data_IF_100178125965
#
_entry.id   IF_100178125965
#
_cell.length_a   1.000
_cell.length_b   1.000
_cell.length_c   1.000
_cell.angle_alpha   90.00
_cell.angle_beta   90.00
_cell.angle_gamma   90.00
#
_symmetry.space_group_name_H-M   'P 1'
#
loop_
_entity.id
_entity.type
_entity.pdbx_description
1 polymer ?
#
# COMPACT_ATOMS: atom_id res chain seq x y z
N UNK A 1 4.60 4.61 -16.01
CA UNK A 1 4.07 5.42 -14.86
C UNK A 1 3.13 4.81 -14.75
N UNK A 2 2.60 4.90 -13.08
CA UNK A 2 1.92 4.50 -12.43
C UNK A 2 0.60 5.58 -11.64
N UNK A 3 -0.56 4.96 -11.40
CA UNK A 3 -1.00 5.94 -10.44
C UNK A 3 -1.74 5.73 -9.48
N UNK A 4 -1.69 6.69 -8.53
CA UNK A 4 -2.25 5.71 -7.52
C UNK A 4 -4.02 6.99 -7.15
N UNK A 5 -4.76 6.10 -6.58
CA UNK A 5 -6.61 6.97 -6.68
C UNK A 5 -6.16 6.02 -5.55
N UNK A 6 -6.99 7.65 -4.39
CA UNK A 6 -7.30 6.97 -3.17
C UNK A 6 -8.49 8.24 -2.77
N UNK A 7 -9.00 7.97 -1.41
CA UNK A 7 -10.05 9.07 -0.99
C UNK A 7 -9.69 8.85 0.27
N UNK A 8 -9.72 10.54 1.12
CA UNK A 8 -9.59 10.53 2.74
C UNK A 8 -10.28 11.66 2.63
N UNK A 9 -10.86 11.90 4.31
CA UNK A 9 -11.33 13.26 4.63
C UNK A 9 -10.57 14.16 4.82
N UNK A 10 -11.31 15.48 4.00
CA UNK A 10 -11.24 16.30 3.97
C UNK A 10 -10.08 17.14 5.28
N UNK A 11 -10.34 16.81 6.36
CA UNK A 11 -9.32 17.32 7.54
C UNK A 11 -7.92 16.25 7.53
N UNK A 12 -8.38 15.04 7.09
CA UNK A 12 -6.50 14.48 6.86
C UNK A 12 -5.92 14.27 5.62
N UNK A 13 -6.50 15.33 4.10
CA UNK A 13 -6.06 15.13 2.93
C UNK A 13 -4.74 16.21 3.10
N UNK A 14 -4.26 17.12 4.28
CA UNK A 14 -2.38 17.13 4.11
C UNK A 14 -1.65 16.53 4.45
N UNK A 15 -2.15 15.18 5.26
CA UNK A 15 -1.25 13.95 5.77
C UNK A 15 -0.99 13.61 4.59
N UNK A 16 -2.00 13.16 3.32
CA UNK A 16 -1.49 12.90 2.28
C UNK A 16 -0.40 13.59 1.00
N UNK A 17 -1.36 14.80 1.19
CA UNK A 17 -0.55 16.27 0.48
C UNK A 17 0.46 16.92 0.86
N UNK A 18 1.52 16.76 2.29
CA UNK A 18 2.70 16.99 2.10
C UNK A 18 3.35 16.26 1.44
N UNK A 19 3.44 14.64 1.62
CA UNK A 19 4.33 13.76 1.10
C UNK A 19 4.42 13.43 0.16
N UNK A 20 3.50 14.13 -0.74
CA UNK A 20 3.24 14.07 -2.17
C UNK A 20 3.94 15.32 -2.99
N UNK A 21 4.04 16.45 -2.52
CA UNK A 21 4.41 17.29 -2.65
C UNK A 21 5.32 17.67 -2.15
N UNK A 22 6.32 17.16 -1.63
CA UNK A 22 7.54 17.58 -1.04
C UNK A 22 8.17 16.56 -1.88
N UNK A 23 7.57 15.18 -2.25
CA UNK A 23 7.98 14.53 -3.59
C UNK A 23 8.18 14.83 -4.80
N UNK A 24 7.93 15.84 -5.08
CA UNK A 24 7.62 16.71 -6.52
C UNK A 24 6.28 16.09 -7.45
N UNK A 25 5.87 15.51 -6.69
CA UNK A 25 4.55 14.41 -7.54
C UNK A 25 3.56 15.42 -8.11
N UNK A 26 3.16 15.09 -9.38
CA UNK A 26 1.78 15.79 -9.65
C UNK A 26 0.47 15.52 -9.53
N UNK A 27 -0.40 15.63 -9.25
CA UNK A 27 -2.06 15.52 -8.80
C UNK A 27 -2.53 15.45 -10.61
N UNK A 28 -3.03 14.40 -11.29
CA UNK A 28 -3.97 14.38 -11.96
C UNK A 28 -5.29 14.99 -12.01
N UNK A 29 -6.00 14.63 -11.08
CA UNK A 29 -7.20 15.32 -10.59
C UNK A 29 -7.42 15.10 -9.25
N UNK A 30 -8.24 15.87 -8.33
CA UNK A 30 -8.69 16.11 -7.44
C UNK A 30 -10.05 16.49 -6.92
N UNK A 31 -11.07 15.86 -6.70
CA UNK A 31 -12.37 16.09 -6.45
C UNK A 31 -13.01 16.02 -5.17
N UNK A 32 -13.92 17.29 -4.73
CA UNK A 32 -14.25 16.97 -3.25
C UNK A 32 -15.64 16.71 -3.49
N UNK A 33 -15.96 16.13 -2.52
CA UNK A 33 -17.37 14.80 -2.08
C UNK A 33 -17.80 15.54 -1.10
N UNK A 34 -18.53 17.16 -1.00
CA UNK A 34 -19.41 17.44 -0.15
C UNK A 34 -20.30 16.53 0.72
N UNK A 35 -20.99 15.61 0.03
CA UNK A 35 -21.81 14.94 0.87
C UNK A 35 -20.93 14.26 2.07
N UNK A 36 -19.74 13.64 1.68
CA UNK A 36 -19.55 12.72 2.47
C UNK A 36 -17.83 13.33 2.96
N UNK A 37 -17.52 14.31 3.24
CA UNK A 37 -16.67 15.29 3.51
C UNK A 37 -15.51 14.83 3.00
N UNK A 38 -15.27 13.89 1.90
CA UNK A 38 -14.02 13.68 1.65
C UNK A 38 -13.48 13.83 0.43
N UNK A 39 -12.23 13.83 -0.14
CA UNK A 39 -11.27 14.07 -1.13
C UNK A 39 -11.15 12.93 -1.52
N UNK A 40 -10.98 12.72 -3.13
CA UNK A 40 -10.64 11.68 -3.64
C UNK A 40 -9.64 12.18 -4.73
N UNK A 41 -8.52 11.86 -4.62
CA UNK A 41 -7.01 11.99 -5.08
C UNK A 41 -6.53 11.37 -6.04
N UNK A 42 -6.02 11.62 -7.51
CA UNK A 42 -5.09 11.05 -7.97
C UNK A 42 -3.72 11.72 -8.61
N UNK A 43 -2.99 10.95 -8.13
CA UNK A 43 -1.46 11.29 -8.03
C UNK A 43 -0.85 10.19 -9.22
N UNK A 44 -0.01 11.18 -10.11
CA UNK A 44 1.04 10.12 -10.89
C UNK A 44 2.59 10.16 -10.20
N UNK A 45 2.68 8.95 -10.59
CA UNK A 45 4.08 8.32 -9.71
C UNK A 45 4.66 7.59 -10.57
N UNK A 46 6.32 8.18 -10.62
CA UNK A 46 7.04 7.24 -11.34
C UNK A 46 7.31 5.38 -11.23
N UNK A 47 7.15 4.74 -11.84
CA UNK A 47 6.40 3.63 -11.96
C UNK A 47 7.79 2.45 -10.64
N UNK A 48 8.89 2.63 -10.58
CA UNK A 48 9.86 2.40 -10.09
C UNK A 48 10.09 2.71 -8.63
N UNK A 49 8.89 3.88 -8.06
CA UNK A 49 8.87 4.61 -6.51
C UNK A 49 7.62 4.41 -6.32
N UNK A 50 6.76 3.94 -6.75
CA UNK A 50 5.38 3.24 -6.54
C UNK A 50 5.50 2.97 -4.76
N UNK A 51 6.23 1.87 -4.54
CA UNK A 51 6.12 1.16 -3.32
C UNK A 51 7.14 2.19 -2.25
N UNK A 52 7.99 2.98 -2.44
CA UNK A 52 8.46 3.95 -1.72
C UNK A 52 7.45 5.17 -1.57
N UNK A 53 6.90 5.81 -2.35
CA UNK A 53 5.45 7.12 -1.97
C UNK A 53 4.28 5.98 -1.41
N UNK A 54 4.47 4.96 -1.46
CA UNK A 54 2.83 4.51 -0.96
C UNK A 54 3.67 4.06 0.69
N UNK A 55 4.84 3.62 0.78
CA UNK A 55 5.34 3.81 2.19
C UNK A 55 5.26 5.12 2.94
N UNK A 56 5.57 5.97 1.74
CA UNK A 56 5.82 7.69 2.52
C UNK A 56 4.56 8.27 3.17
N UNK A 57 3.89 7.76 2.29
CA UNK A 57 1.67 8.29 2.39
C UNK A 57 1.40 7.71 3.63
N UNK A 58 1.70 6.25 3.88
CA UNK A 58 1.35 5.65 5.15
C UNK A 58 1.71 6.30 6.16
N UNK A 59 3.17 6.34 6.41
CA UNK A 59 4.11 6.73 7.17
C UNK A 59 2.98 8.30 7.94
N UNK A 60 2.72 9.11 6.85
CA UNK A 60 2.30 10.59 6.98
C UNK A 60 0.90 10.33 7.67
N UNK A 61 0.37 9.42 6.93
CA UNK A 61 -1.56 9.29 7.08
C UNK A 61 -1.91 8.61 8.56
N UNK A 62 -0.92 7.51 8.91
CA UNK A 62 -0.79 7.10 10.23
C UNK A 62 -1.94 5.95 10.47
N UNK A 63 -3.18 5.91 9.76
CA UNK A 63 -3.95 5.32 10.16
C UNK A 63 -4.84 4.40 8.85
N UNK A 64 -5.42 3.41 8.79
CA UNK A 64 -5.83 2.39 7.79
C UNK A 64 -6.45 3.45 6.87
N UNK A 65 -5.86 3.03 5.20
CA UNK A 65 -6.20 3.90 3.79
C UNK A 65 -5.51 2.95 2.67
N UNK A 66 -7.03 2.66 2.32
CA UNK A 66 -7.05 1.54 1.02
C UNK A 66 -7.00 2.91 -0.44
N UNK A 67 -5.80 2.23 -0.95
CA UNK A 67 -5.24 3.21 -2.45
C UNK A 67 -5.36 1.92 -3.80
N UNK A 68 -6.02 2.52 -4.77
CA UNK A 68 -6.26 1.70 -5.98
C UNK A 68 -4.54 2.11 -6.53
N UNK A 69 -3.78 1.20 -7.18
CA UNK A 69 -2.86 1.59 -8.04
C UNK A 69 -3.20 1.15 -9.26
N UNK A 70 -2.69 1.88 -10.33
CA UNK A 70 -3.24 2.13 -11.77
C UNK A 70 -2.27 1.67 -12.49
N UNK A 71 -1.72 0.55 -13.11
CA UNK A 71 -0.51 0.56 -13.97
C UNK A 71 -0.88 0.47 -15.31
N UNK A 72 -0.02 1.36 -16.02
CA UNK A 72 0.09 1.62 -18.24
C UNK A 72 1.15 0.16 -17.74
N UNK A 73 0.95 -1.24 -18.21
CA UNK A 73 1.52 -2.22 -18.00
C UNK A 73 0.57 -3.05 -19.34
N UNK A 74 1.67 -3.73 -20.25
CA UNK A 74 0.47 -4.40 -21.31
C UNK A 74 0.07 -5.81 -20.05
N UNK A 75 0.26 -6.24 -19.32
CA UNK A 75 -0.32 -7.69 -18.31
C UNK A 75 -1.31 -6.80 -17.64
N UNK A 76 -1.91 -5.49 -17.43
CA UNK A 76 -2.95 -4.88 -17.19
C UNK A 76 -2.65 -5.26 -14.99
N UNK A 77 -1.51 -5.20 -14.67
CA UNK A 77 -2.26 -5.37 -13.10
C UNK A 77 -2.68 -4.52 -12.15
N UNK A 78 -4.07 -4.53 -12.00
CA UNK A 78 -4.86 -3.76 -10.99
C UNK A 78 -3.91 -3.98 -9.95
N UNK A 79 -3.32 -2.88 -9.18
CA UNK A 79 -3.36 -3.04 -8.10
C UNK A 79 -3.70 -2.70 -6.69
N UNK A 80 -4.31 -2.99 -5.25
CA UNK A 80 -4.52 -2.23 -4.22
C UNK A 80 -3.48 -2.68 -3.40
N UNK A 81 -2.98 -1.48 -3.10
CA UNK A 81 -2.64 -1.15 -1.51
C UNK A 81 -3.41 -0.91 0.07
N UNK A 82 -3.07 -1.20 1.25
CA UNK A 82 -3.91 -1.11 2.14
C UNK A 82 -2.53 -0.29 2.84
N UNK A 83 -2.48 0.76 3.15
CA UNK A 83 -2.02 1.20 4.17
C UNK A 83 -2.20 1.13 5.72
N UNK A 84 -1.85 1.01 6.54
CA UNK A 84 -1.62 0.77 7.98
C UNK A 84 -0.82 1.25 9.04
N UNK A 85 -0.90 1.20 10.13
CA UNK A 85 -0.11 1.21 11.22
C UNK A 85 -0.22 -0.07 11.96
N UNK A 86 1.10 -0.70 12.24
CA UNK A 86 0.68 -1.77 13.20
C UNK A 86 1.74 -1.42 15.01
N UNK A 87 1.19 -1.61 15.75
CA UNK A 87 1.83 -0.98 17.36
C UNK A 87 2.48 -2.16 18.13
N UNK A 88 3.92 -2.04 18.21
CA UNK A 88 4.29 -2.94 19.08
C UNK A 88 5.17 -2.44 20.19
N UNK A 89 4.78 -2.92 21.24
CA UNK A 89 5.06 -2.23 22.63
C UNK A 89 4.54 -0.78 22.10
N UNK A 90 5.50 0.43 22.32
CA UNK A 90 5.55 1.74 22.75
C UNK A 90 5.65 2.79 20.93
N UNK A 91 6.09 1.70 19.98
CA UNK A 91 6.32 2.20 18.68
C UNK A 91 5.17 1.87 17.76
N UNK A 92 5.45 2.85 16.74
CA UNK A 92 4.19 2.70 15.74
C UNK A 92 4.94 2.33 14.47
N UNK A 93 4.67 1.12 13.75
CA UNK A 93 5.20 0.90 12.32
C UNK A 93 4.26 0.82 11.14
N UNK A 94 4.72 1.67 10.40
CA UNK A 94 4.01 1.64 9.10
C UNK A 94 4.32 0.52 8.31
N UNK A 95 2.81 -0.18 7.70
CA UNK A 95 3.03 -1.29 7.04
C UNK A 95 1.98 -1.05 5.29
N UNK A 96 2.41 -1.33 4.66
CA UNK A 96 1.71 -1.58 3.11
C UNK A 96 1.36 -2.44 3.06
N UNK A 97 0.41 -2.92 2.43
CA UNK A 97 0.31 -4.31 1.78
C UNK A 97 -0.14 -3.80 0.53
N UNK A 98 0.74 -4.49 -0.35
CA UNK A 98 0.19 -4.04 -2.43
C UNK A 98 -0.16 -5.23 -2.81
N UNK A 99 -1.37 -5.36 -3.24
CA UNK A 99 -1.90 -6.58 -3.73
C UNK A 99 -1.57 -6.77 -5.30
N UNK A 100 -1.75 -7.34 -6.01
CA UNK A 100 -1.28 -7.11 -7.63
C UNK A 100 -2.48 -8.37 -8.33
N UNK A 101 -2.73 -7.98 -9.35
CA UNK A 101 -4.19 -9.18 -9.51
C UNK A 101 -4.10 -8.77 -11.20
N UNK A 102 -3.72 -10.12 -11.56
CA UNK A 102 -3.49 -10.41 -13.21
C UNK A 102 -5.20 -10.70 -13.80
N UNK A 103 -5.15 -9.82 -14.96
CA UNK A 103 -6.21 -10.42 -15.92
C UNK A 103 -6.52 -11.90 -16.01
N UNK A 104 -5.91 -12.69 -15.98
CA UNK A 104 -5.72 -13.66 -16.75
C UNK A 104 -6.29 -14.70 -15.58
N UNK A 105 -5.98 -14.27 -14.50
CA UNK A 105 -6.73 -15.17 -12.82
C UNK A 105 -7.84 -14.42 -12.37
N UNK A 106 -8.32 -13.49 -12.64
CA UNK A 106 -9.49 -12.35 -12.64
C UNK A 106 -9.20 -11.43 -11.16
N UNK A 107 -10.16 -10.37 -10.90
CA UNK A 107 -9.46 -9.43 -9.43
C UNK A 107 -10.01 -10.07 -8.16
N UNK A 108 -9.79 -11.19 -8.01
CA UNK A 108 -10.17 -12.01 -6.40
C UNK A 108 -9.53 -12.84 -6.02
N UNK A 109 -8.18 -13.12 -6.51
CA UNK A 109 -7.12 -13.77 -6.17
C UNK A 109 -5.61 -12.93 -7.07
N UNK A 110 -4.90 -12.33 -5.81
CA UNK A 110 -3.62 -11.75 -6.06
C UNK A 110 -2.54 -12.36 -6.67
N UNK A 111 -2.22 -11.91 -7.89
CA UNK A 111 -1.12 -13.21 -7.98
C UNK A 111 0.57 -12.65 -7.33
N UNK A 112 0.76 -11.46 -7.11
CA UNK A 112 1.47 -11.29 -6.00
C UNK A 112 1.19 -10.27 -4.76
N UNK A 113 1.26 -10.25 -3.59
CA UNK A 113 1.27 -9.86 -2.27
C UNK A 113 2.46 -9.15 -1.79
N UNK A 114 2.91 -7.56 -2.16
CA UNK A 114 4.21 -7.20 -1.03
C UNK A 114 3.68 -6.54 -0.31
N UNK A 115 4.36 -6.65 1.54
CA UNK A 115 4.23 -6.27 2.40
C UNK A 115 5.30 -4.89 2.26
N UNK A 116 5.56 -4.05 2.46
CA UNK A 116 6.48 -3.09 3.04
C UNK A 116 6.91 -2.57 4.51
N UNK A 117 7.31 -2.62 4.97
CA UNK A 117 7.80 -1.81 6.68
C UNK A 117 8.81 -1.42 6.85
N UNK A 118 8.71 -0.50 7.95
CA UNK A 118 10.34 -0.42 7.97
C UNK A 118 11.27 -1.08 8.55
N UNK A 119 12.65 -0.98 8.22
CA UNK A 119 13.95 -2.10 7.86
C UNK A 119 14.03 -2.19 9.58
N UNK A 120 13.92 -1.96 10.78
CA UNK A 120 14.22 -1.91 12.07
C UNK A 120 12.87 -2.62 12.83
N UNK A 121 12.19 -3.27 12.18
CA UNK A 121 10.85 -3.97 12.65
C UNK A 121 11.12 -5.46 13.16
N UNK A 122 10.91 -5.63 14.41
CA UNK A 122 11.38 -6.69 15.28
C UNK A 122 10.31 -7.83 14.63
N UNK A 123 11.09 -9.03 14.20
CA UNK A 123 10.25 -10.24 13.96
C UNK A 123 9.28 -10.76 14.57
N UNK A 124 9.18 -10.62 15.14
CA UNK A 124 7.34 -10.21 16.28
C UNK A 124 6.53 -9.37 15.49
N UNK A 125 7.30 -8.67 14.77
CA UNK A 125 6.28 -7.34 13.97
C UNK A 125 6.38 -8.22 12.87
N UNK A 126 6.96 -8.89 12.20
CA UNK A 126 6.72 -9.54 10.68
C UNK A 126 6.12 -11.06 11.07
N UNK A 127 5.75 -11.09 11.99
CA UNK A 127 4.79 -12.56 12.59
C UNK A 127 3.28 -12.16 13.01
N UNK A 128 3.32 -10.92 13.01
CA UNK A 128 2.15 -10.37 13.50
C UNK A 128 1.28 -9.55 12.41
N UNK A 129 2.09 -8.85 11.40
CA UNK A 129 1.52 -8.90 10.39
C UNK A 129 1.58 -10.13 9.22
N UNK A 130 2.26 -10.97 9.25
CA UNK A 130 1.45 -12.54 8.70
C UNK A 130 0.93 -12.93 8.97
N UNK A 131 0.52 -12.77 10.63
CA UNK A 131 -0.90 -13.53 10.97
C UNK A 131 -2.35 -12.57 11.18
N UNK A 132 -1.85 -11.37 10.17
CA UNK A 132 -3.21 -10.52 10.29
C UNK A 132 -4.36 -10.88 9.40
N UNK A 133 -5.15 -10.64 9.28
CA UNK A 133 -6.12 -11.23 8.97
C UNK A 133 -6.41 -9.41 7.62
N UNK A 134 -6.42 -9.56 5.90
CA UNK A 134 -6.86 -8.36 5.35
C UNK A 134 -8.71 -8.89 5.12
N UNK A 135 -9.42 -8.72 5.68
CA UNK A 135 -11.00 -9.07 5.69
C UNK A 135 -10.77 -10.49 5.80
N UNK A 136 -11.66 -11.23 4.70
CA UNK A 136 -11.40 -12.61 5.00
C UNK A 136 -10.10 -13.26 4.57
N UNK A 137 -8.98 -12.84 4.00
CA UNK A 137 -7.54 -12.90 3.99
C UNK A 137 -6.81 -13.05 4.82
N UNK A 138 -6.37 -14.24 4.79
CA UNK A 138 -5.08 -14.92 5.32
C UNK A 138 -3.83 -15.15 4.91
N UNK A 139 -2.81 -14.36 5.21
CA UNK A 139 -1.20 -14.24 4.37
C UNK A 139 -1.08 -15.78 4.76
N UNK A 140 -0.78 -16.08 5.59
CA UNK A 140 -0.20 -17.26 5.72
C UNK A 140 -0.84 -18.62 5.65
N UNK A 141 -1.93 -18.73 5.24
CA UNK A 141 -2.34 -19.70 4.34
C UNK A 141 -2.31 -19.55 3.04
N UNK A 142 -2.84 -18.35 2.17
CA UNK A 142 -2.69 -18.50 1.13
C UNK A 142 -1.83 -18.22 0.22
N UNK A 143 -0.75 -18.07 0.92
CA UNK A 143 1.06 -17.52 -0.12
C UNK A 143 2.23 -18.23 0.63
N UNK A 144 3.43 -18.36 -0.43
CA UNK A 144 4.76 -19.05 0.56
C UNK A 144 4.99 -17.93 0.82
N UNK A 145 5.89 -17.57 2.06
CA UNK A 145 6.42 -16.38 2.35
C UNK A 145 8.23 -16.39 0.90
N UNK A 146 8.15 -15.61 0.53
CA UNK A 146 8.73 -15.33 -0.46
C UNK A 146 10.32 -14.37 0.43
N UNK A 147 11.27 -13.89 -0.38
CA UNK A 147 12.31 -13.08 -0.72
C UNK A 147 11.96 -12.01 0.97
N UNK A 148 13.14 -12.00 1.60
CA UNK A 148 12.74 -10.45 2.78
C UNK A 148 14.22 -10.09 1.97
N UNK A 149 13.70 -8.45 1.94
CA UNK A 149 14.66 -7.88 1.34
C UNK A 149 14.67 -6.80 2.74
N UNK A 150 16.36 -6.52 3.34
CA UNK A 150 16.09 -5.54 3.98
C UNK A 150 17.49 -5.12 4.10
N UNK A 151 16.87 -3.34 3.94
CA UNK A 151 17.57 -2.33 3.60
C UNK A 151 17.37 -0.76 4.38
N UNK A 152 16.94 -0.07 4.04
CA UNK A 152 15.94 1.50 4.76
C UNK A 152 14.48 0.38 5.10
N UNK A 153 14.14 -0.34 4.39
CA UNK A 153 12.99 -0.75 4.57
C UNK A 153 12.87 -2.12 4.44
N UNK A 154 11.85 -3.00 5.27
CA UNK A 154 11.85 -4.54 5.23
C UNK A 154 10.42 -4.80 3.78
N UNK A 155 10.91 -5.34 2.88
CA UNK A 155 10.03 -6.54 2.27
C UNK A 155 10.31 -7.37 2.04
N UNK A 156 8.48 -7.98 2.09
CA UNK A 156 8.32 -9.50 1.86
C UNK A 156 7.56 -9.75 1.03
N UNK A 157 8.16 -10.14 -0.15
CA UNK A 157 7.20 -11.13 -1.09
C UNK A 157 6.59 -11.98 -0.82
N UNK A 158 5.19 -12.31 -1.33
CA UNK A 158 4.60 -13.57 -1.31
C UNK A 158 4.11 -13.79 -2.68
N UNK A 159 3.59 -15.12 -3.01
CA UNK A 159 3.12 -15.30 -4.34
C UNK A 159 2.23 -16.51 -4.05
N UNK A 160 1.60 -16.90 -4.73
CA UNK A 160 0.44 -17.96 -3.87
C UNK A 160 1.11 -18.89 -4.44
N UNK A 161 0.46 -20.17 -3.56
CA UNK A 161 0.77 -21.45 -3.91
C UNK A 161 0.54 -22.43 -5.39
N UNK A 162 1.27 -22.62 -5.52
CA UNK A 162 0.95 -23.32 -7.35
C UNK A 162 -0.35 -24.34 -7.02
#
# INVERSE_FOLDING_TARGET
MGELDLEVPIEKLNAVMNPVTSAGLYLRWVLYNELRGTVSVRIVVPEDEIEEILFMIARAYGEPLEVSVLRDSETMLVGQAFLNSIHIHAKSYPVVVLMEYSRERGPYVPVKVTVITRGDLPEEGIETILGTHFGNFDLRRSYQPGIVERNSLTKIVMTPAR
#
